data_IF_337872080625
#
_entry.id   IF_337872080625
#
_cell.length_a   1.000
_cell.length_b   1.000
_cell.length_c   1.000
_cell.angle_alpha   90.00
_cell.angle_beta   90.00
_cell.angle_gamma   90.00
#
_symmetry.space_group_name_H-M   'P 1'
#
loop_
_entity.id
_entity.type
_entity.pdbx_description
1 polymer ?
#
# COMPACT_ATOMS: atom_id res chain seq x y z
N UNK A 1 13.20 -5.42 2.76
CA UNK A 1 11.91 -5.45 1.81
C UNK A 1 11.73 -4.53 0.88
N UNK A 2 13.03 -3.35 0.72
CA UNK A 2 12.78 -2.03 0.14
C UNK A 2 13.14 -2.54 -0.78
N UNK A 3 14.87 -3.54 -1.19
CA UNK A 3 14.93 -3.91 -2.72
C UNK A 3 14.16 -5.11 -3.71
N UNK A 4 13.06 -5.47 -2.82
CA UNK A 4 12.13 -6.24 -3.33
C UNK A 4 10.92 -5.94 -3.78
N UNK A 5 10.65 -4.45 -3.40
CA UNK A 5 9.56 -3.44 -3.50
C UNK A 5 10.03 -2.41 -4.63
N UNK A 6 11.76 -2.18 -4.68
CA UNK A 6 12.18 -1.22 -5.93
C UNK A 6 12.50 -2.52 -6.83
N UNK A 7 12.62 -3.55 -6.89
CA UNK A 7 12.88 -4.30 -8.55
C UNK A 7 11.48 -4.55 -8.91
N UNK A 8 10.35 -4.18 -8.10
CA UNK A 8 9.07 -4.41 -8.64
C UNK A 8 8.18 -3.11 -8.85
N UNK A 9 8.92 -2.34 -8.44
CA UNK A 9 8.32 -0.77 -8.84
C UNK A 9 9.30 -0.96 -10.38
N UNK A 10 10.29 -1.03 -10.73
CA UNK A 10 11.01 -1.07 -11.51
C UNK A 10 10.51 -1.49 -12.79
N UNK A 11 10.14 -2.87 -12.88
CA UNK A 11 9.79 -4.42 -12.97
C UNK A 11 8.07 -3.45 -13.85
N UNK A 12 7.17 -2.78 -13.57
CA UNK A 12 6.19 -2.14 -13.75
C UNK A 12 6.62 -0.75 -14.04
N UNK A 13 7.78 0.05 -14.33
CA UNK A 13 7.98 1.16 -14.54
C UNK A 13 7.26 2.27 -13.86
N UNK A 14 6.97 1.69 -12.72
CA UNK A 14 6.70 2.98 -11.42
C UNK A 14 8.26 3.62 -10.75
N UNK A 15 7.49 4.79 -10.88
CA UNK A 15 8.39 5.95 -10.38
C UNK A 15 8.47 5.94 -8.60
N UNK A 16 9.30 5.96 -7.79
CA UNK A 16 9.18 6.13 -6.52
C UNK A 16 9.91 6.57 -5.44
N UNK A 17 9.94 7.84 -4.94
CA UNK A 17 10.36 8.60 -4.04
C UNK A 17 11.27 7.34 -3.10
N UNK A 18 12.57 7.88 -2.22
CA UNK A 18 13.06 7.16 -1.35
C UNK A 18 12.38 7.19 0.11
N UNK A 19 11.60 7.95 0.42
CA UNK A 19 10.73 8.35 1.48
C UNK A 19 9.39 7.24 1.37
N UNK A 20 8.40 7.07 0.55
CA UNK A 20 7.71 6.60 -0.29
C UNK A 20 7.63 5.25 0.09
N UNK A 21 9.36 4.88 -0.36
CA UNK A 21 9.57 3.51 -0.75
C UNK A 21 9.63 2.91 0.66
N UNK A 22 10.69 3.61 1.54
CA UNK A 22 10.97 3.07 3.04
C UNK A 22 9.51 3.40 3.44
N UNK A 23 8.64 4.11 3.66
CA UNK A 23 7.34 3.77 4.40
C UNK A 23 6.62 2.81 3.64
N UNK A 24 6.51 2.05 2.77
CA UNK A 24 6.03 1.01 1.48
C UNK A 24 6.69 -0.58 2.44
N UNK A 25 8.08 -0.07 2.79
CA UNK A 25 8.80 -1.39 3.21
C UNK A 25 8.51 -1.38 5.06
N UNK A 26 8.44 -0.62 5.72
CA UNK A 26 7.66 -0.47 6.92
C UNK A 26 6.07 -1.08 6.57
N UNK A 27 5.37 -0.77 6.07
CA UNK A 27 4.05 -1.46 5.68
C UNK A 27 3.56 -2.87 5.18
N UNK A 28 5.33 -3.11 4.45
CA UNK A 28 5.35 -4.74 4.42
C UNK A 28 5.47 -5.20 5.57
N UNK A 29 6.55 -4.74 6.48
CA UNK A 29 7.36 -5.34 7.76
C UNK A 29 5.86 -5.63 8.73
N UNK A 30 5.32 -4.70 8.75
CA UNK A 30 3.80 -4.77 9.60
C UNK A 30 2.53 -5.73 9.25
N UNK A 31 2.58 -5.48 7.69
CA UNK A 31 1.51 -6.61 7.50
C UNK A 31 1.91 -7.89 6.67
N UNK A 32 2.32 -7.29 4.98
CA UNK A 32 3.05 -8.60 4.63
C UNK A 32 3.56 -8.18 3.20
N UNK A 33 4.66 -8.78 2.63
CA UNK A 33 4.92 -8.01 1.46
C UNK A 33 4.32 -8.36 0.05
N UNK A 34 3.42 -9.11 0.72
CA UNK A 34 2.21 -9.26 -1.03
C UNK A 34 1.10 -8.18 -1.00
N UNK A 35 1.06 -7.41 0.44
CA UNK A 35 0.05 -6.62 0.43
C UNK A 35 0.99 -4.85 0.51
N UNK A 36 2.48 -4.94 0.57
CA UNK A 36 3.12 -3.88 0.78
C UNK A 36 3.20 -3.39 -1.21
N UNK A 37 3.55 -4.26 -1.93
CA UNK A 37 3.37 -4.94 -3.41
C UNK A 37 2.19 -4.46 -4.09
N UNK A 38 0.79 -4.45 -3.27
CA UNK A 38 -0.15 -4.80 -3.94
C UNK A 38 -0.83 -2.81 -4.22
N UNK A 39 0.02 -2.54 -3.17
CA UNK A 39 -0.25 -0.78 -2.91
C UNK A 39 0.56 -0.11 -4.40
N UNK A 40 1.64 -0.61 -4.75
CA UNK A 40 2.78 0.15 -5.53
C UNK A 40 1.93 0.26 -6.77
N UNK A 41 0.70 -0.54 -7.46
CA UNK A 41 -0.51 0.27 -8.41
C UNK A 41 -1.09 1.64 -8.00
N UNK A 42 -1.87 1.21 -7.24
CA UNK A 42 -3.09 2.20 -6.80
C UNK A 42 -2.48 3.65 -5.70
N UNK A 43 -1.27 3.40 -5.44
CA UNK A 43 -0.67 4.57 -5.22
C UNK A 43 0.37 4.95 -6.40
N UNK A 44 0.49 4.62 -7.45
CA UNK A 44 0.97 4.93 -8.79
C UNK A 44 -0.31 6.07 -9.55
N UNK A 45 -1.25 5.11 -9.09
CA UNK A 45 -2.72 5.87 -10.01
C UNK A 45 -2.92 7.29 -9.30
N UNK A 46 -3.00 7.09 -7.62
CA UNK A 46 -3.15 8.74 -7.05
C UNK A 46 -1.94 9.30 -7.04
N UNK A 47 -1.06 9.15 -7.61
CA UNK A 47 0.27 10.56 -8.02
C UNK A 47 -0.30 10.57 -9.48
N UNK A 48 -0.84 9.83 -10.16
CA UNK A 48 -1.28 10.83 -11.41
C UNK A 48 -2.50 11.35 -11.46
N UNK A 49 -3.28 10.67 -10.63
CA UNK A 49 -4.35 12.10 -10.26
C UNK A 49 -4.01 12.87 -9.30
N UNK A 50 -3.18 13.22 -8.96
CA UNK A 50 -1.91 14.22 -8.50
C UNK A 50 -1.28 15.12 -9.16
N UNK A 51 -1.27 14.73 -10.65
CA UNK A 51 -1.02 15.66 -11.63
C UNK A 51 0.51 15.40 -11.55
N UNK A 52 1.39 13.87 -10.62
CA UNK A 52 3.05 14.16 -10.48
C UNK A 52 2.85 12.20 -10.98
N UNK A 53 4.25 12.28 -11.60
CA UNK A 53 4.98 10.75 -12.25
C UNK A 53 5.54 9.89 -10.97
N UNK A 54 5.51 10.49 -10.40
CA UNK A 54 6.61 9.93 -8.86
C UNK A 54 5.51 9.64 -7.66
N UNK A 55 5.87 8.52 -7.61
CA UNK A 55 4.64 8.25 -6.18
C UNK A 55 5.74 9.00 -4.87
N UNK A 56 4.36 9.37 -3.98
CA UNK A 56 5.10 10.23 -3.15
C UNK A 56 4.75 9.66 -1.79
N UNK A 57 4.99 9.73 -0.61
CA UNK A 57 4.99 9.61 0.85
C UNK A 57 3.14 9.62 0.81
N UNK A 58 2.67 10.70 0.97
CA UNK A 58 1.49 11.00 0.82
C UNK A 58 0.27 10.18 0.07
N UNK A 59 0.85 9.88 -1.24
CA UNK A 59 -0.01 8.42 -1.36
C UNK A 59 0.00 7.29 -0.83
N UNK A 60 1.19 6.73 -0.25
CA UNK A 60 1.15 6.02 0.57
C UNK A 60 -0.01 5.68 1.81
N UNK A 61 0.10 6.99 2.36
CA UNK A 61 -0.57 7.00 3.13
C UNK A 61 -2.35 6.89 2.78
N UNK A 62 -2.89 8.11 1.84
CA UNK A 62 -3.78 7.86 1.21
C UNK A 62 -4.62 6.53 1.06
N UNK A 63 -3.61 5.89 0.33
CA UNK A 63 -3.56 4.50 0.01
C UNK A 63 -3.96 3.44 0.69
N UNK A 64 -2.63 3.83 1.92
CA UNK A 64 -2.79 2.43 2.78
C UNK A 64 -4.24 2.65 4.16
N UNK A 65 -4.64 3.91 3.74
CA UNK A 65 -6.04 4.37 4.56
C UNK A 65 -7.39 3.65 3.98
N UNK A 66 -7.19 3.34 2.54
CA UNK A 66 -8.18 3.10 1.43
C UNK A 66 -8.41 1.56 1.33
N UNK A 67 -7.07 1.01 1.40
CA UNK A 67 -7.07 -0.52 1.18
C UNK A 67 -7.15 -0.74 2.22
N UNK A 68 -7.42 -2.07 2.55
CA UNK A 68 -7.20 -2.66 4.21
C UNK A 68 -6.39 -3.62 4.03
N UNK A 69 -5.19 -4.31 4.55
CA UNK A 69 -4.78 -5.49 4.46
C UNK A 69 -5.79 -6.47 5.34
N UNK A 70 -5.17 -7.54 5.19
CA UNK A 70 -6.21 -9.04 6.06
C UNK A 70 -6.51 -8.94 7.56
N UNK A 71 -5.21 -8.56 8.32
CA UNK A 71 -5.36 -8.39 9.89
C UNK A 71 -6.48 -7.62 9.89
N UNK A 72 -6.40 -5.99 9.89
CA UNK A 72 -7.32 -5.05 10.30
C UNK A 72 -8.54 -5.21 9.71
N UNK A 73 -8.93 -6.37 8.63
CA UNK A 73 -9.90 -6.32 7.74
C UNK A 73 -10.66 -7.40 8.87
N UNK A 74 -9.82 -8.15 9.24
CA UNK A 74 -10.32 -9.40 10.32
C UNK A 74 -10.57 -9.13 11.41
N UNK A 75 -9.80 -7.98 12.09
CA UNK A 75 -10.01 -7.28 13.39
C UNK A 75 -11.30 -6.37 13.02
N UNK A 76 -11.79 -5.80 12.03
CA UNK A 76 -13.86 -5.39 11.74
C UNK A 76 -14.32 -6.16 11.89
N UNK A 77 -14.19 -7.04 10.69
CA UNK A 77 -14.72 -8.18 11.11
C UNK A 77 -15.36 -8.84 12.85
N UNK A 78 -14.20 -8.80 13.29
CA UNK A 78 -14.62 -9.41 14.75
C UNK A 78 -15.82 -8.22 15.58
N UNK A 79 -14.72 -7.29 15.51
CA UNK A 79 -15.32 -5.60 15.86
C UNK A 79 -17.22 -5.04 15.45
N UNK A 80 -17.49 -5.73 14.12
CA UNK A 80 -18.90 -5.76 14.29
C UNK A 80 -19.48 -6.50 13.61
N UNK A 81 -19.28 -8.44 14.29
CA UNK A 81 -19.78 -9.64 14.17
C UNK A 81 -21.44 -9.41 14.06
N UNK A 82 -22.11 -8.72 14.90
CA UNK A 82 -23.85 -8.63 15.06
C UNK A 82 -24.36 -8.09 13.54
N UNK A 83 -23.24 -7.26 12.49
CA UNK A 83 -23.72 -6.75 11.14
C UNK A 83 -23.44 -7.86 10.07
N UNK A 84 -22.80 -9.00 10.50
CA UNK A 84 -22.64 -10.35 9.05
C UNK A 84 -23.09 -11.66 9.78
N UNK A 85 -23.73 -11.81 8.37
CA UNK A 85 -24.21 -13.17 8.60
C UNK A 85 -22.97 -14.36 9.33
N UNK A 86 -23.56 -15.53 9.85
CA UNK A 86 -23.05 -16.45 9.86
C UNK A 86 -22.54 -17.75 9.19
#
# INVERSE_FOLDING_TARGET
MEQILRLRAQTEGIQIDDEALSMLGDIGTKTTLRYAVQLLTPSSLTAKVNARSVIAKDDIQEVGELFLDAKSSAKILSQHKDKYMK
#
